data_IF_764910586484
#
_entry.id   IF_764910586484
#
_cell.length_a   1.000
_cell.length_b   1.000
_cell.length_c   1.000
_cell.angle_alpha   90.00
_cell.angle_beta   90.00
_cell.angle_gamma   90.00
#
_symmetry.space_group_name_H-M   'P 1'
#
loop_
_entity.id
_entity.type
_entity.pdbx_description
1 polymer ?
#
# COMPACT_ATOMS: atom_id res chain seq x y z
N UNK A 1 33.80 3.01 -5.24
CA UNK A 1 33.10 2.07 -4.72
C UNK A 1 32.42 1.86 -6.25
N UNK A 2 32.40 0.44 -6.38
CA UNK A 2 31.70 -0.24 -7.48
C UNK A 2 30.00 0.35 -8.16
N UNK A 3 29.63 0.86 -9.17
CA UNK A 3 28.42 1.08 -9.57
C UNK A 3 27.86 -0.38 -9.40
N UNK A 4 28.30 -1.53 -9.34
CA UNK A 4 27.44 -2.34 -8.72
C UNK A 4 26.95 -2.77 -7.62
N UNK A 5 27.75 -2.33 -6.16
CA UNK A 5 27.23 -1.98 -5.23
C UNK A 5 25.88 -1.07 -4.82
N UNK A 6 26.20 0.20 -5.63
CA UNK A 6 24.62 1.14 -5.90
C UNK A 6 24.11 0.37 -5.71
N UNK A 7 23.48 -0.72 -7.51
CA UNK A 7 22.65 -0.97 -7.78
C UNK A 7 22.02 -2.16 -6.89
N UNK A 8 22.77 -2.73 -6.24
CA UNK A 8 21.97 -3.99 -4.60
C UNK A 8 22.23 -3.19 -4.20
N UNK A 9 22.32 -2.54 -3.26
CA UNK A 9 22.12 -1.58 -2.45
C UNK A 9 20.68 -0.90 -2.81
N UNK A 10 20.38 -0.25 -3.91
CA UNK A 10 19.19 -0.11 -4.10
C UNK A 10 17.79 -1.37 -4.38
N UNK A 11 18.23 -2.56 -4.83
CA UNK A 11 17.43 -3.20 -4.80
C UNK A 11 16.98 -3.67 -3.77
N UNK A 12 18.19 -4.09 -3.01
CA UNK A 12 17.60 -4.63 -1.78
C UNK A 12 16.73 -3.73 -0.52
N UNK A 13 16.84 -2.44 -0.69
CA UNK A 13 15.89 -1.03 0.01
C UNK A 13 14.83 -1.42 -0.77
N UNK A 14 14.52 -1.17 -2.02
CA UNK A 14 13.53 -1.12 -2.98
C UNK A 14 12.72 -2.52 -2.77
N UNK A 15 13.34 -3.52 -2.24
CA UNK A 15 12.55 -4.92 -2.04
C UNK A 15 12.06 -5.20 -0.58
N UNK A 16 12.35 -4.36 0.25
CA UNK A 16 12.15 -4.49 1.74
C UNK A 16 10.60 -3.12 1.80
N UNK A 17 11.21 -2.05 0.80
CA UNK A 17 9.42 -0.97 0.68
C UNK A 17 8.73 -1.85 -0.01
N UNK A 18 9.31 -2.36 -0.91
CA UNK A 18 8.13 -3.61 -1.61
C UNK A 18 7.45 -4.50 -0.84
N UNK A 19 8.03 -5.19 -0.58
CA UNK A 19 7.51 -5.88 0.57
C UNK A 19 6.77 -5.23 1.56
N UNK A 20 6.92 -4.45 2.06
CA UNK A 20 6.00 -3.78 3.72
C UNK A 20 4.83 -2.99 2.95
N UNK A 21 5.15 -2.38 1.72
CA UNK A 21 4.53 -0.96 1.54
C UNK A 21 3.09 -1.68 0.53
N UNK A 22 3.98 -2.95 -0.38
CA UNK A 22 3.03 -3.75 -1.32
C UNK A 22 1.65 -3.88 -0.89
N UNK A 23 1.53 -4.50 0.29
CA UNK A 23 0.36 -5.34 0.45
C UNK A 23 -0.81 -4.10 1.15
N UNK A 24 -0.26 -2.90 1.50
CA UNK A 24 -0.93 -2.00 2.19
C UNK A 24 -1.53 -0.86 1.15
N UNK A 25 -0.93 -0.70 0.13
CA UNK A 25 -1.24 0.11 -0.74
C UNK A 25 -2.66 -0.67 -1.44
N UNK A 26 -2.01 -2.24 -1.79
CA UNK A 26 -3.14 -2.42 -2.61
C UNK A 26 -4.74 -3.35 -1.71
N UNK A 27 -4.58 -2.91 -0.47
CA UNK A 27 -5.66 -2.74 0.03
C UNK A 27 -6.27 -1.32 0.45
N UNK A 28 -5.63 -0.70 0.36
CA UNK A 28 -5.85 1.06 -0.02
C UNK A 28 -6.90 1.22 -1.40
N UNK A 29 -5.95 1.48 -2.29
CA UNK A 29 -6.50 1.05 -3.29
C UNK A 29 -7.90 0.46 -3.96
N UNK A 30 -7.76 -1.06 -3.08
CA UNK A 30 -9.07 -1.77 -3.27
C UNK A 30 -9.85 -1.14 -2.83
N UNK A 31 -10.30 -0.22 -1.52
CA UNK A 31 -11.05 0.50 -0.63
C UNK A 31 -11.81 1.62 -1.91
N UNK A 32 -10.70 2.20 -2.62
CA UNK A 32 -10.61 3.22 -3.63
C UNK A 32 -11.58 2.76 -4.79
N UNK A 33 -11.36 1.46 -5.27
CA UNK A 33 -12.15 1.07 -6.14
C UNK A 33 -13.10 -0.01 -6.15
N UNK A 34 -12.97 -0.51 -4.95
CA UNK A 34 -14.00 -1.57 -5.05
C UNK A 34 -13.94 -2.85 -5.70
N UNK A 35 -12.60 -3.12 -6.67
CA UNK A 35 -11.61 -4.00 -7.55
C UNK A 35 -10.12 -4.86 -6.88
N UNK A 36 -10.23 -5.75 -6.79
CA UNK A 36 -8.56 -6.32 -5.83
C UNK A 36 -7.77 -6.04 -7.38
N UNK A 37 -7.97 -6.98 -8.35
CA UNK A 37 -7.45 -7.05 -9.58
C UNK A 37 -6.65 -5.57 -10.17
N UNK A 38 -8.07 -4.31 -10.17
CA UNK A 38 -7.24 -3.37 -10.34
C UNK A 38 -6.52 -2.25 -9.54
N UNK A 39 -7.09 -3.17 -8.25
CA UNK A 39 -6.14 -2.21 -7.15
C UNK A 39 -4.58 -2.88 -7.74
N UNK A 40 -4.25 -4.14 -8.05
CA UNK A 40 -2.65 -4.14 -8.14
C UNK A 40 -2.29 -3.94 -9.02
N UNK A 41 -3.04 -4.27 -10.14
CA UNK A 41 -2.74 -3.19 -11.63
C UNK A 41 -1.98 -1.91 -11.37
N UNK A 42 -2.80 -0.66 -10.40
CA UNK A 42 -2.40 0.06 -10.16
C UNK A 42 -1.55 0.23 -9.09
N UNK A 43 -1.18 -0.62 -8.67
CA UNK A 43 -0.02 -0.18 -7.20
C UNK A 43 0.93 -1.04 -7.65
N UNK A 44 0.91 -1.77 -9.06
CA UNK A 44 2.33 -2.75 -9.68
C UNK A 44 2.87 -0.97 -10.84
N UNK A 45 2.23 -0.71 -11.45
CA UNK A 45 2.19 0.93 -11.72
C UNK A 45 3.46 1.76 -11.28
N UNK A 46 2.23 2.27 -10.19
CA UNK A 46 3.13 3.37 -8.93
C UNK A 46 4.37 2.31 -8.22
N UNK A 47 4.56 1.55 -8.05
CA UNK A 47 6.00 1.17 -7.73
C UNK A 47 6.83 0.85 -9.06
N UNK A 48 6.41 0.53 -10.43
CA UNK A 48 7.29 0.40 -11.05
C UNK A 48 8.24 2.30 -11.71
N UNK A 49 6.54 3.19 -11.07
CA UNK A 49 7.27 4.70 -11.50
C UNK A 49 8.17 5.02 -9.81
N UNK A 50 8.05 4.49 -9.29
CA UNK A 50 8.79 4.92 -7.88
C UNK A 50 10.13 3.93 -8.05
N UNK A 51 10.69 3.04 -8.51
CA UNK A 51 11.41 2.00 -9.21
C UNK A 51 12.44 3.19 -10.22
N UNK A 52 11.52 3.72 -10.86
CA UNK A 52 12.73 4.67 -12.10
C UNK A 52 12.78 5.73 -11.27
N UNK A 53 12.18 6.67 -10.63
CA UNK A 53 12.78 7.57 -9.41
C UNK A 53 13.18 7.51 -8.15
N UNK A 54 13.49 6.34 -7.95
CA UNK A 54 13.59 5.77 -6.26
C UNK A 54 14.74 6.78 -6.13
N UNK A 55 16.10 6.91 -6.65
CA UNK A 55 17.27 7.72 -6.15
C UNK A 55 16.80 9.07 -5.90
N UNK A 56 15.57 9.52 -6.59
CA UNK A 56 14.88 11.05 -6.33
C UNK A 56 14.33 11.11 -4.96
N UNK A 57 13.72 9.60 -4.55
CA UNK A 57 12.78 10.06 -3.44
C UNK A 57 14.05 9.50 -2.12
N UNK A 58 13.28 11.01 -1.00
CA UNK A 58 14.11 10.59 -0.04
C UNK A 58 13.37 9.83 1.20
N UNK A 59 14.59 8.87 1.76
CA UNK A 59 13.62 7.59 2.42
C UNK A 59 12.40 8.24 3.47
N UNK A 60 12.00 9.84 3.85
CA UNK A 60 10.78 9.81 4.62
C UNK A 60 9.55 10.21 3.35
N UNK A 61 9.82 10.46 2.55
CA UNK A 61 8.72 10.88 1.73
C UNK A 61 8.38 9.76 0.70
N UNK A 62 9.42 8.95 1.18
CA UNK A 62 8.79 7.64 0.19
C UNK A 62 7.34 6.74 0.04
N UNK A 63 7.07 6.60 1.33
CA UNK A 63 5.63 6.33 1.66
C UNK A 63 4.53 6.72 0.99
N UNK A 64 4.73 8.48 1.51
CA UNK A 64 3.63 9.48 1.36
C UNK A 64 3.73 9.42 0.08
N UNK A 65 5.01 9.46 -1.06
CA UNK A 65 4.94 9.60 -2.46
C UNK A 65 4.06 8.66 -2.90
N UNK A 66 4.14 7.46 -2.31
CA UNK A 66 3.53 5.80 -3.00
C UNK A 66 2.49 6.14 -2.54
N UNK A 67 1.60 6.61 -1.72
CA UNK A 67 0.05 6.69 -1.42
C UNK A 67 -0.25 7.69 -2.66
N UNK A 68 0.23 8.81 -2.14
CA UNK A 68 -0.12 10.09 -2.91
C UNK A 68 -0.39 9.63 -4.55
N UNK A 69 0.99 9.25 -5.20
CA UNK A 69 0.65 8.12 -6.84
C UNK A 69 -0.28 7.21 -6.83
N UNK A 70 -0.56 6.15 -5.43
CA UNK A 70 -2.06 5.59 -5.46
C UNK A 70 -3.16 5.84 -5.85
N UNK A 71 -3.16 6.70 -4.79
CA UNK A 71 -4.53 7.38 -4.62
C UNK A 71 -5.09 8.39 -6.06
N UNK A 72 -3.98 9.15 -6.62
CA UNK A 72 -4.31 9.93 -7.76
C UNK A 72 -4.33 8.87 -9.20
N UNK A 73 -3.34 7.82 -9.05
CA UNK A 73 -3.76 7.09 -10.10
C UNK A 73 -5.36 6.02 -10.20
N UNK A 74 -5.55 5.86 -8.91
CA UNK A 74 -7.02 5.63 -8.71
C UNK A 74 -8.29 6.30 -9.18
N UNK A 75 -8.10 7.69 -8.42
CA UNK A 75 -9.10 9.18 -8.74
C UNK A 75 -9.23 8.69 -10.34
N UNK A 76 -7.98 8.82 -10.78
CA UNK A 76 -8.02 8.78 -12.84
C UNK A 76 -8.89 7.68 -13.16
N UNK A 77 -8.49 6.73 -12.77
CA UNK A 77 -9.36 5.45 -12.91
C UNK A 77 -10.72 5.16 -12.56
N UNK A 78 -11.44 5.83 -11.78
CA UNK A 78 -13.09 6.16 -11.47
C UNK A 78 -13.40 7.08 -12.59
N UNK A 79 -12.09 8.46 -12.69
CA UNK A 79 -13.32 8.98 -13.68
C UNK A 79 -13.20 8.40 -15.12
N UNK A 80 -12.39 7.53 -15.80
CA UNK A 80 -12.47 6.78 -16.77
C UNK A 80 -13.81 5.87 -16.91
N UNK A 81 -13.79 5.39 -16.03
CA UNK A 81 -14.60 4.65 -15.65
C UNK A 81 -16.24 5.10 -15.75
N UNK A 82 -16.35 6.15 -15.44
CA UNK A 82 -17.81 6.91 -15.32
C UNK A 82 -18.41 6.79 -13.73
N UNK A 83 -17.94 6.69 -13.16
CA UNK A 83 -18.52 5.51 -11.84
C UNK A 83 -19.46 6.83 -11.01
N UNK A 84 -20.73 6.06 -10.44
CA UNK A 84 -21.40 7.04 -10.10
C UNK A 84 -21.09 8.03 -9.21
N UNK A 85 -22.23 9.45 -9.18
CA UNK A 85 -21.66 10.84 -8.55
C UNK A 85 -21.10 10.46 -6.84
N UNK A 86 -22.43 9.70 -6.31
CA UNK A 86 -21.81 9.49 -4.81
C UNK A 86 -20.44 9.12 -4.34
N UNK A 87 -19.88 8.32 -5.50
CA UNK A 87 -18.25 7.60 -5.14
C UNK A 87 -17.33 8.24 -5.26
N UNK A 88 -17.53 9.35 -6.25
CA UNK A 88 -16.57 10.34 -6.69
C UNK A 88 -16.98 11.54 -6.27
N UNK A 89 -18.12 12.14 -5.06
CA UNK A 89 -18.42 12.82 -3.80
C UNK A 89 -17.07 12.57 -2.94
N UNK A 90 -17.16 11.27 -2.63
CA UNK A 90 -16.45 10.60 -1.39
C UNK A 90 -15.30 10.32 -1.84
N UNK A 91 -14.85 10.08 -2.90
CA UNK A 91 -13.50 10.14 -3.60
C UNK A 91 -12.68 12.05 -3.28
N UNK A 92 -14.00 13.03 -3.63
CA UNK A 92 -13.43 14.25 -3.90
C UNK A 92 -13.15 14.39 -2.10
N UNK A 93 -13.97 14.25 -1.25
CA UNK A 93 -13.92 14.54 0.34
C UNK A 93 -12.82 13.87 0.71
N UNK A 94 -12.08 12.12 0.39
CA UNK A 94 -11.08 12.08 0.53
C UNK A 94 -9.65 12.86 0.01
N UNK A 95 -10.00 13.61 -0.96
CA UNK A 95 -8.51 14.13 -1.65
C UNK A 95 -8.71 15.84 -0.93
N UNK A 96 -9.83 16.15 -0.11
CA UNK A 96 -9.43 17.76 -0.01
C UNK A 96 -8.65 17.29 1.76
N UNK A 97 -8.03 16.08 1.99
CA UNK A 97 -7.74 15.90 3.18
C UNK A 97 -5.78 15.81 2.48
N UNK A 98 -5.22 16.70 3.55
CA UNK A 98 -3.46 16.50 3.47
C UNK A 98 -3.13 14.97 3.22
N UNK A 99 -2.65 14.86 2.31
CA UNK A 99 -2.35 13.47 1.55
C UNK A 99 -1.39 12.73 2.62
N UNK A 100 -0.01 13.80 3.49
CA UNK A 100 1.04 13.81 4.50
C UNK A 100 0.49 13.15 5.64
N UNK A 101 -0.60 14.02 6.29
CA UNK A 101 -1.46 13.98 7.75
C UNK A 101 -2.14 12.25 7.46
N UNK A 102 -2.76 12.14 6.39
CA UNK A 102 -3.51 10.99 6.36
C UNK A 102 -2.61 10.17 6.17
N UNK A 103 -1.63 9.84 5.67
CA UNK A 103 -0.18 8.57 5.54
C UNK A 103 -0.14 8.59 7.14
N UNK A 104 0.73 9.50 7.84
CA UNK A 104 1.13 9.37 8.71
C UNK A 104 0.06 8.83 9.96
N UNK A 105 -1.57 9.49 10.11
CA UNK A 105 -2.37 8.72 10.52
C UNK A 105 -2.67 7.31 10.67
N UNK A 106 -2.59 7.07 8.94
CA UNK A 106 -2.93 5.66 8.73
C UNK A 106 -1.96 4.88 8.63
N UNK A 107 -0.88 5.20 9.17
CA UNK A 107 0.49 4.05 9.43
C UNK A 107 0.60 3.99 11.07
N UNK A 108 0.36 5.26 11.55
CA UNK A 108 -0.15 5.45 13.27
C UNK A 108 -0.85 4.03 13.32
N UNK A 109 -2.25 4.47 12.77
CA UNK A 109 -3.02 3.02 13.42
C UNK A 109 -2.84 1.70 12.66
N UNK A 110 -1.92 1.96 11.80
CA UNK A 110 -1.20 0.05 11.23
C UNK A 110 -0.83 -0.37 12.36
N UNK A 111 0.40 0.38 12.97
CA UNK A 111 1.23 0.47 13.92
C UNK A 111 0.49 -0.06 15.08
N UNK A 112 -0.45 0.67 15.72
CA UNK A 112 -0.97 0.15 16.78
C UNK A 112 -2.17 -1.16 16.49
N UNK A 113 -2.84 -1.35 15.38
CA UNK A 113 -3.43 -2.85 14.87
C UNK A 113 -2.69 -3.88 15.12
N UNK A 114 -1.00 -3.63 14.42
CA UNK A 114 0.28 -4.08 14.79
C UNK A 114 0.56 -4.64 15.92
N UNK A 115 0.72 -3.82 17.00
CA UNK A 115 0.98 -3.66 18.01
C UNK A 115 -0.36 -5.16 18.99
N UNK A 116 -1.70 -4.77 18.58
CA UNK A 116 -2.07 -5.41 19.37
C UNK A 116 -2.67 -7.13 18.67
N UNK A 117 -2.21 -7.25 17.46
CA UNK A 117 -2.22 -8.46 16.89
C UNK A 117 -1.28 -9.49 17.46
N UNK A 118 -0.54 -8.79 17.33
CA UNK A 118 1.28 -9.10 18.43
C UNK A 118 0.64 -9.86 19.30
N UNK A 119 0.16 -9.27 20.37
CA UNK A 119 -0.13 -9.41 21.46
C UNK A 119 -1.43 -10.49 22.25
N UNK A 120 -2.31 -11.04 20.76
CA UNK A 120 -3.29 -11.77 21.12
C UNK A 120 -2.79 -13.44 21.04
N UNK A 121 -3.62 -13.63 21.69
CA UNK A 121 -3.09 -15.01 22.17
C UNK A 121 -2.84 -16.10 21.33
N UNK A 122 -2.39 -17.18 21.33
CA UNK A 122 -2.30 -18.03 20.25
C UNK A 122 -3.58 -19.27 20.34
N UNK A 123 -4.20 -19.53 19.31
CA UNK A 123 -3.46 -19.78 17.76
C UNK A 123 -3.90 -18.12 16.71
N UNK A 124 -4.93 -17.36 17.79
CA UNK A 124 -5.66 -16.40 16.76
C UNK A 124 -3.79 -15.50 16.08
N UNK A 125 -3.57 -15.27 17.02
CA UNK A 125 -2.12 -14.32 16.48
C UNK A 125 -1.54 -14.85 14.67
N UNK A 126 -1.17 -16.19 15.44
CA UNK A 126 -0.95 -17.11 13.89
C UNK A 126 -1.88 -16.95 12.55
N UNK A 127 -3.30 -16.72 12.81
CA UNK A 127 -4.31 -17.08 11.52
C UNK A 127 -4.23 -15.85 11.73
N UNK A 128 -4.04 -14.68 12.01
CA UNK A 128 -3.82 -13.06 11.85
C UNK A 128 -2.88 -12.81 10.88
N UNK A 129 -1.97 -13.27 11.24
CA UNK A 129 -0.74 -13.37 10.41
C UNK A 129 -0.71 -13.98 9.13
N UNK A 130 -0.73 -15.59 9.39
CA UNK A 130 -1.21 -16.08 7.81
C UNK A 130 -2.00 -15.63 7.29
N UNK A 131 -3.26 -15.24 7.61
CA UNK A 131 -4.74 -14.42 6.81
C UNK A 131 -4.38 -12.72 6.02
N UNK A 132 -3.72 -12.19 6.52
CA UNK A 132 -3.54 -10.90 6.64
C UNK A 132 -2.14 -10.30 6.23
N UNK A 133 -1.20 -11.09 6.92
CA UNK A 133 0.11 -10.58 5.86
C UNK A 133 0.67 -11.47 4.43
N UNK A 134 0.50 -13.02 5.23
CA UNK A 134 0.78 -13.45 3.71
C UNK A 134 -0.27 -13.94 2.94
N UNK A 135 -1.65 -13.60 2.96
CA UNK A 135 -2.20 -13.48 2.18
C UNK A 135 -3.32 -14.86 2.11
N UNK A 136 -2.91 -16.11 3.37
CA UNK A 136 -3.40 -17.03 2.86
C UNK A 136 -4.85 -16.93 3.09
N UNK A 137 -5.46 -18.33 2.69
CA UNK A 137 -7.05 -18.18 2.58
C UNK A 137 -7.32 -19.16 3.97
N UNK A 138 -8.41 -18.96 4.59
CA UNK A 138 -8.57 -20.00 6.06
C UNK A 138 -8.46 -21.51 5.64
N UNK A 139 -8.26 -21.90 4.63
CA UNK A 139 -8.69 -23.11 4.25
C UNK A 139 -6.92 -23.78 4.32
N UNK A 140 -6.29 -22.85 3.47
CA UNK A 140 -4.67 -23.05 3.82
C UNK A 140 -4.45 -23.30 5.39
N UNK A 141 -4.75 -22.48 6.38
CA UNK A 141 -4.42 -22.03 7.10
C UNK A 141 -5.04 -23.44 8.29
N UNK A 142 -5.88 -24.31 8.07
CA UNK A 142 -6.56 -25.21 8.59
C UNK A 142 -5.76 -26.34 8.60
N UNK A 143 -4.74 -26.52 7.38
CA UNK A 143 -3.99 -27.95 7.29
C UNK A 143 -2.92 -28.10 8.18
#
# INVERSE_FOLDING_TARGET
>A
MSLFHKKDTKREVFGQMFTELYPRLVRYAAQLLGDGEEARDIVGSVMEQAWKQFEKLEPENRGAWLYTAARNACLNRLKHLQVEATNLEALREATRMDVATDYREHERLLQQAESIARNLPEPTCTVLRLCYYEHKTYREVAV
#
